data_IF_794030923265
#
_entry.id   IF_794030923265
#
_cell.length_a   1.000
_cell.length_b   1.000
_cell.length_c   1.000
_cell.angle_alpha   90.00
_cell.angle_beta   90.00
_cell.angle_gamma   90.00
#
_symmetry.space_group_name_H-M   'P 1'
#
loop_
_entity.id
_entity.type
_entity.pdbx_description
1 polymer ?
#
# COMPACT_ATOMS: atom_id res chain seq x y z
N UNK A 1 49.80 -15.88 -1.93
CA UNK A 1 49.36 -15.59 -0.49
C UNK A 1 48.46 -13.95 -0.59
N UNK A 2 47.55 -13.77 -0.41
CA UNK A 2 46.41 -12.47 -1.04
C UNK A 2 45.93 -12.23 0.77
N UNK A 3 46.79 -10.63 0.98
CA UNK A 3 46.87 -9.93 2.10
C UNK A 3 44.97 -9.74 2.08
N UNK A 4 44.26 -10.08 2.53
CA UNK A 4 43.02 -9.85 2.68
C UNK A 4 43.00 -8.21 3.91
N UNK A 5 43.07 -7.46 2.98
CA UNK A 5 43.04 -5.51 3.70
C UNK A 5 41.70 -5.68 4.43
N UNK A 6 41.82 -5.80 5.94
CA UNK A 6 40.78 -5.60 6.77
C UNK A 6 40.39 -4.22 6.39
N UNK A 7 39.38 -4.03 5.67
CA UNK A 7 39.12 -2.26 5.67
C UNK A 7 39.56 -1.99 7.26
N UNK A 8 39.54 -0.87 7.80
CA UNK A 8 39.93 -0.13 8.84
C UNK A 8 38.48 0.10 8.63
N UNK A 9 37.84 -0.17 9.74
CA UNK A 9 36.42 0.51 10.29
C UNK A 9 36.48 2.14 10.63
N UNK A 10 36.05 2.95 9.64
CA UNK A 10 35.67 4.18 9.65
C UNK A 10 34.72 4.29 10.85
N UNK A 11 35.67 5.19 11.78
CA UNK A 11 34.33 5.31 13.19
C UNK A 11 34.05 7.14 12.11
N UNK A 12 33.35 7.33 13.04
CA UNK A 12 32.31 8.86 12.77
C UNK A 12 32.41 9.06 14.43
N UNK A 13 33.08 10.20 14.66
CA UNK A 13 32.90 11.21 16.15
C UNK A 13 32.54 12.22 16.14
N UNK A 14 31.70 12.13 17.16
CA UNK A 14 30.72 13.74 17.48
C UNK A 14 31.35 13.90 18.62
N UNK A 15 30.33 14.89 19.27
CA UNK A 15 30.13 15.36 20.79
C UNK A 15 28.45 15.50 20.14
N UNK A 16 27.94 15.07 21.96
CA UNK A 16 26.25 15.46 22.37
C UNK A 16 26.65 15.92 23.81
N UNK A 17 25.82 17.36 23.75
CA UNK A 17 25.38 18.18 24.48
C UNK A 17 23.84 18.26 24.94
N UNK A 18 23.96 17.59 26.27
CA UNK A 18 22.91 17.37 27.16
C UNK A 18 22.45 18.80 27.71
N UNK A 19 21.60 18.82 28.23
CA UNK A 19 20.77 20.36 28.92
C UNK A 19 20.52 19.61 30.38
N UNK A 20 20.35 20.63 31.32
CA UNK A 20 19.69 20.02 32.74
C UNK A 20 18.16 20.53 32.65
N UNK A 21 17.66 21.59 31.75
CA UNK A 21 16.45 21.74 31.83
C UNK A 21 15.67 21.04 31.75
N UNK A 22 16.02 20.10 31.19
CA UNK A 22 15.00 18.83 31.04
C UNK A 22 13.77 18.68 30.13
N UNK A 23 13.89 20.66 29.08
CA UNK A 23 12.84 21.11 28.72
C UNK A 23 13.99 21.34 26.69
N UNK A 24 15.49 21.46 26.93
CA UNK A 24 16.19 21.87 25.44
C UNK A 24 16.42 20.74 25.51
N UNK A 25 15.99 20.35 24.15
CA UNK A 25 16.13 19.06 23.21
C UNK A 25 18.23 18.90 23.06
N UNK A 26 18.67 17.41 23.56
CA UNK A 26 19.93 17.18 23.49
C UNK A 26 20.55 17.52 21.75
N UNK A 27 21.48 18.04 21.86
CA UNK A 27 22.04 18.52 20.36
C UNK A 27 23.15 17.52 19.86
N UNK A 28 23.63 16.46 18.90
CA UNK A 28 23.87 16.35 18.62
C UNK A 28 25.14 16.89 17.35
N UNK A 29 26.39 16.52 16.98
CA UNK A 29 27.57 17.47 16.53
C UNK A 29 28.35 16.80 16.23
N UNK A 30 28.37 16.86 14.27
CA UNK A 30 29.40 15.40 13.85
C UNK A 30 31.01 16.41 13.86
N UNK A 31 32.04 15.67 13.95
CA UNK A 31 33.08 16.40 13.87
C UNK A 31 33.91 16.78 12.56
N UNK A 32 33.61 15.64 11.27
CA UNK A 32 32.97 15.70 10.06
C UNK A 32 32.88 17.10 9.57
N UNK A 33 31.95 18.12 10.10
CA UNK A 33 31.25 19.19 10.20
C UNK A 33 32.29 20.36 10.53
N UNK A 34 33.29 20.04 10.74
CA UNK A 34 34.62 21.08 11.47
C UNK A 34 33.30 22.30 12.55
N UNK A 35 32.62 21.56 13.49
CA UNK A 35 32.05 22.71 13.90
C UNK A 35 32.64 24.05 15.27
N UNK A 36 32.10 24.49 14.81
CA UNK A 36 32.80 25.52 15.43
C UNK A 36 32.57 26.19 17.02
N UNK A 37 32.96 26.42 18.33
CA UNK A 37 32.70 26.85 19.45
C UNK A 37 32.79 27.86 19.79
N UNK A 38 32.08 28.86 19.99
CA UNK A 38 32.66 29.70 21.11
C UNK A 38 32.01 30.45 22.57
N UNK A 39 32.75 31.10 23.32
CA UNK A 39 32.40 31.33 24.46
C UNK A 39 32.45 32.32 24.69
N UNK A 40 31.23 33.24 25.19
CA UNK A 40 31.35 34.47 25.58
C UNK A 40 31.13 34.99 27.12
N UNK A 41 32.14 36.16 27.26
CA UNK A 41 32.25 36.40 29.05
C UNK A 41 30.92 36.87 29.73
N UNK A 42 29.57 36.32 28.89
CA UNK A 42 28.37 36.39 29.70
C UNK A 42 28.00 34.50 30.22
N UNK A 43 29.19 34.17 29.75
CA UNK A 43 28.61 32.84 29.87
C UNK A 43 27.81 32.18 28.37
N UNK A 44 27.61 32.54 27.60
CA UNK A 44 27.02 31.75 26.43
C UNK A 44 28.01 31.30 25.79
N UNK A 45 27.42 30.00 24.94
CA UNK A 45 28.08 29.23 23.94
C UNK A 45 27.57 29.28 22.81
N UNK A 46 27.87 29.46 21.68
CA UNK A 46 27.57 29.52 20.80
C UNK A 46 28.22 28.42 19.61
N UNK A 47 27.44 27.31 18.90
CA UNK A 47 27.91 26.38 18.10
C UNK A 47 27.54 27.18 16.77
N UNK A 48 28.73 26.46 15.65
CA UNK A 48 28.71 26.85 14.30
C UNK A 48 28.00 28.52 13.93
N UNK A 49 28.62 29.14 15.38
CA UNK A 49 28.56 30.64 14.56
C UNK A 49 28.96 31.32 13.22
N UNK A 50 27.50 32.12 12.94
CA UNK A 50 27.19 32.78 11.61
C UNK A 50 26.94 31.73 10.63
N UNK A 51 27.02 30.33 10.83
CA UNK A 51 26.22 29.35 10.12
C UNK A 51 24.76 28.95 9.92
N UNK A 52 24.03 28.79 9.10
CA UNK A 52 22.26 28.28 9.38
C UNK A 52 22.24 27.22 10.57
N UNK A 53 23.02 26.56 11.00
CA UNK A 53 23.04 25.79 12.03
C UNK A 53 23.69 26.17 13.57
N UNK A 54 23.40 27.57 13.57
CA UNK A 54 23.98 28.12 14.48
C UNK A 54 23.05 28.05 15.37
N UNK A 55 23.67 27.58 16.73
CA UNK A 55 23.03 27.32 18.41
C UNK A 55 23.53 27.97 18.96
N UNK A 56 22.65 28.55 20.11
CA UNK A 56 23.45 29.25 21.03
C UNK A 56 22.92 28.76 22.81
N UNK A 57 23.53 28.61 23.24
CA UNK A 57 23.49 28.03 24.93
C UNK A 57 23.96 28.90 26.04
N UNK A 58 23.56 28.60 27.27
CA UNK A 58 24.33 28.76 28.30
C UNK A 58 24.85 28.11 28.77
N UNK A 59 26.09 28.64 29.55
CA UNK A 59 27.10 27.10 29.32
C UNK A 59 26.55 26.56 31.21
N UNK A 60 25.82 26.95 31.60
CA UNK A 60 25.07 26.87 32.98
C UNK A 60 24.09 25.85 33.01
N UNK A 61 23.19 26.08 31.45
CA UNK A 61 22.36 24.92 31.15
C UNK A 61 23.05 23.77 30.48
N UNK A 62 24.67 23.32 30.41
CA UNK A 62 25.09 22.18 29.81
C UNK A 62 25.11 21.27 30.91
N UNK A 63 24.60 20.58 31.30
CA UNK A 63 24.70 19.07 32.23
C UNK A 63 25.81 18.08 31.69
N UNK A 64 25.86 18.04 30.75
CA UNK A 64 26.67 16.39 30.01
C UNK A 64 27.55 16.86 28.43
N UNK A 65 28.47 17.49 28.40
CA UNK A 65 28.84 17.36 26.99
C UNK A 65 30.32 15.72 27.00
N UNK A 66 29.53 15.31 26.00
CA UNK A 66 30.46 13.41 25.88
C UNK A 66 30.53 12.84 23.90
N UNK A 67 32.07 12.66 24.21
CA UNK A 67 32.58 12.30 22.79
C UNK A 67 31.49 11.24 22.64
N UNK A 68 30.93 11.14 21.16
CA UNK A 68 30.59 9.86 20.48
C UNK A 68 30.81 8.95 19.49
N UNK A 69 31.04 7.91 19.01
CA UNK A 69 31.23 7.35 17.95
C UNK A 69 30.37 6.19 17.74
N UNK A 70 30.52 6.04 16.19
CA UNK A 70 29.19 5.31 15.58
C UNK A 70 29.77 4.66 14.90
N UNK A 71 29.70 2.97 14.79
CA UNK A 71 30.26 1.88 14.08
C UNK A 71 29.99 2.43 12.30
N UNK A 72 31.11 1.79 11.65
CA UNK A 72 30.88 2.15 10.20
C UNK A 72 29.91 1.31 9.85
N UNK A 73 28.61 0.59 10.31
CA UNK A 73 27.48 0.14 9.24
C UNK A 73 26.88 0.41 10.90
N UNK A 74 25.44 0.55 10.36
CA UNK A 74 24.25 0.44 11.15
C UNK A 74 23.23 -0.57 10.41
N UNK A 75 23.28 -2.05 11.00
CA UNK A 75 22.46 -2.84 11.01
C UNK A 75 20.50 -2.65 10.81
N UNK A 76 20.13 -2.88 9.68
CA UNK A 76 18.74 -2.99 9.55
C UNK A 76 17.87 -4.28 9.31
N UNK A 77 17.09 -4.81 10.35
CA UNK A 77 16.37 -5.68 9.71
C UNK A 77 14.76 -5.15 10.04
N UNK A 78 14.41 -5.70 8.26
CA UNK A 78 13.28 -5.06 7.90
C UNK A 78 12.27 -6.33 7.97
N UNK A 79 11.01 -6.20 8.12
CA UNK A 79 9.79 -6.97 7.66
C UNK A 79 8.91 -6.82 6.64
N UNK A 80 8.24 -8.33 6.43
CA UNK A 80 7.43 -8.41 5.17
C UNK A 80 6.06 -8.77 5.55
N UNK A 81 5.40 -8.84 4.89
CA UNK A 81 3.91 -9.25 5.04
C UNK A 81 3.40 -10.70 4.11
N UNK A 82 3.26 -11.04 5.14
CA UNK A 82 2.74 -12.57 4.41
C UNK A 82 1.98 -12.19 2.64
N UNK A 83 2.58 -13.34 1.63
CA UNK A 83 2.31 -13.18 0.60
C UNK A 83 2.69 -11.95 0.04
N UNK A 84 3.45 -10.86 0.76
CA UNK A 84 4.10 -9.83 -0.40
C UNK A 84 5.80 -10.22 -0.26
N UNK A 85 6.89 -9.44 -1.24
CA UNK A 85 7.87 -9.69 -1.31
C UNK A 85 8.76 -8.57 -1.02
N UNK A 86 8.41 -7.55 -0.50
CA UNK A 86 8.39 -5.77 -0.15
C UNK A 86 8.70 -6.00 1.06
N UNK A 87 9.91 -5.56 1.59
CA UNK A 87 10.27 -5.22 3.12
C UNK A 87 10.30 -3.91 3.51
N UNK A 88 9.62 -3.77 4.94
CA UNK A 88 9.85 -2.38 5.64
C UNK A 88 10.37 -2.15 6.53
N UNK A 89 11.05 -0.83 6.71
CA UNK A 89 11.28 -1.27 8.42
C UNK A 89 11.41 0.54 8.76
N UNK A 90 11.76 0.97 9.73
CA UNK A 90 11.84 2.52 9.95
C UNK A 90 12.94 2.70 10.53
N UNK A 91 13.70 3.76 10.67
CA UNK A 91 14.96 4.31 10.88
C UNK A 91 14.99 5.50 11.49
N UNK A 92 15.73 6.02 12.50
CA UNK A 92 16.09 7.62 12.96
C UNK A 92 17.33 7.46 13.31
N UNK A 93 17.77 8.29 13.38
CA UNK A 93 19.12 8.79 13.95
C UNK A 93 19.29 10.85 13.71
N UNK A 94 19.46 11.11 15.29
CA UNK A 94 19.26 12.21 15.22
C UNK A 94 20.91 13.07 14.82
N UNK A 95 21.79 12.15 15.08
CA UNK A 95 23.40 12.66 14.92
C UNK A 95 23.94 12.45 13.78
N UNK A 96 23.51 11.29 12.75
CA UNK A 96 23.95 10.64 12.21
C UNK A 96 23.73 11.00 10.67
N UNK A 97 24.01 11.43 9.49
CA UNK A 97 23.30 10.83 8.25
C UNK A 97 23.66 9.32 7.65
N UNK A 98 23.25 9.25 6.95
CA UNK A 98 23.02 7.80 6.46
C UNK A 98 22.97 7.22 4.85
N UNK A 99 23.77 6.66 4.60
CA UNK A 99 23.80 6.36 3.31
C UNK A 99 22.85 4.77 2.86
N UNK A 100 22.18 5.00 1.70
CA UNK A 100 21.39 3.69 1.23
C UNK A 100 22.20 2.72 0.86
N UNK A 101 22.14 1.73 1.05
CA UNK A 101 22.74 0.68 0.08
C UNK A 101 21.79 0.39 -1.40
N UNK A 102 22.53 -0.54 -2.28
CA UNK A 102 21.86 -0.96 -3.36
C UNK A 102 20.89 -1.59 -3.20
N UNK A 103 19.59 -1.01 -3.41
CA UNK A 103 17.90 -1.90 -3.86
C UNK A 103 17.09 -1.39 -2.59
N UNK A 104 17.82 -0.24 -1.54
CA UNK A 104 16.58 0.36 -0.23
C UNK A 104 16.72 1.95 -0.39
N UNK A 105 15.31 1.57 -0.64
CA UNK A 105 14.93 3.60 -0.82
C UNK A 105 14.48 3.85 0.54
N UNK A 106 14.53 5.55 1.08
CA UNK A 106 13.80 5.91 2.25
C UNK A 106 12.99 6.79 1.73
N UNK A 107 11.83 6.95 2.47
CA UNK A 107 10.52 7.78 2.27
C UNK A 107 10.37 8.55 3.52
N UNK A 108 9.85 9.47 3.48
CA UNK A 108 9.40 10.29 4.75
C UNK A 108 7.63 9.51 4.47
N UNK A 109 6.55 9.85 5.67
CA UNK A 109 5.54 9.61 5.49
C UNK A 109 5.00 10.95 5.89
N UNK A 110 3.30 11.16 5.02
CA UNK A 110 2.62 12.13 5.22
C UNK A 110 1.07 11.49 4.88
N UNK A 111 0.02 12.02 5.57
CA UNK A 111 -0.87 11.29 5.65
C UNK A 111 -2.15 11.38 4.01
N UNK A 112 -2.61 10.42 3.52
CA UNK A 112 -2.90 10.21 2.31
C UNK A 112 -4.25 11.29 2.53
N UNK A 113 -4.59 12.78 1.56
CA UNK A 113 -5.60 13.47 1.71
C UNK A 113 -6.76 12.70 1.09
N UNK A 114 -7.03 12.07 0.48
CA UNK A 114 -8.39 11.38 -0.36
C UNK A 114 -8.73 9.99 1.18
N UNK A 115 -7.54 9.74 1.68
CA UNK A 115 -7.45 8.40 2.74
C UNK A 115 -6.82 8.90 3.62
N UNK A 116 -7.06 9.64 4.85
CA UNK A 116 -6.50 9.90 6.24
C UNK A 116 -6.32 8.57 6.83
N UNK A 117 -5.92 7.66 6.85
CA UNK A 117 -5.77 6.44 7.45
C UNK A 117 -4.52 5.43 6.85
N UNK A 118 -4.24 5.70 5.42
CA UNK A 118 -2.74 5.94 4.67
C UNK A 118 -1.67 6.32 5.02
N UNK A 119 -0.53 6.04 4.49
CA UNK A 119 0.37 6.75 4.32
C UNK A 119 1.21 7.08 3.33
N UNK A 120 0.91 8.48 2.92
CA UNK A 120 1.46 8.51 1.19
C UNK A 120 2.90 8.92 1.94
N UNK A 121 4.25 7.93 1.15
CA UNK A 121 5.29 7.85 0.83
C UNK A 121 5.92 9.03 -0.16
N UNK A 122 6.82 9.61 0.39
CA UNK A 122 7.47 10.70 0.25
C UNK A 122 9.03 10.11 -0.32
N UNK A 123 9.27 10.08 -1.47
CA UNK A 123 10.72 9.34 -1.45
C UNK A 123 12.12 10.51 -1.18
N UNK A 124 12.98 10.02 -0.49
CA UNK A 124 13.91 10.55 -0.60
C UNK A 124 15.11 10.14 -1.91
N UNK A 125 15.59 11.60 -2.50
CA UNK A 125 15.58 10.97 -4.06
C UNK A 125 17.32 11.14 -4.46
N UNK A 126 18.23 11.81 -2.65
CA UNK A 126 19.65 11.82 -2.86
C UNK A 126 20.42 10.28 -2.25
N UNK A 127 19.73 9.09 -1.96
CA UNK A 127 20.40 7.85 -1.20
C UNK A 127 21.00 8.54 -0.16
N UNK A 128 20.64 9.28 0.76
CA UNK A 128 21.34 9.83 2.24
C UNK A 128 20.13 10.03 2.99
N UNK A 129 20.09 9.58 3.77
CA UNK A 129 18.97 10.18 5.07
C UNK A 129 19.35 11.11 5.85
N UNK A 130 18.90 12.11 6.16
CA UNK A 130 19.31 13.48 6.56
C UNK A 130 19.82 13.13 8.42
N UNK A 131 20.55 13.49 8.91
CA UNK A 131 20.45 13.20 10.59
C UNK A 131 19.34 14.38 10.78
N UNK A 132 18.44 13.53 12.02
CA UNK A 132 16.96 14.39 12.72
C UNK A 132 15.58 13.72 11.70
N UNK A 133 15.74 12.99 10.77
CA UNK A 133 14.78 12.94 9.66
C UNK A 133 14.42 11.51 10.01
N UNK A 134 13.24 10.90 10.60
CA UNK A 134 12.60 9.77 10.48
C UNK A 134 11.88 9.60 9.17
N UNK A 135 12.06 8.12 8.53
CA UNK A 135 12.26 7.21 7.44
C UNK A 135 11.23 6.35 7.81
N UNK A 136 10.83 5.87 6.76
CA UNK A 136 10.73 4.17 6.55
C UNK A 136 11.04 3.82 5.26
N UNK A 137 11.50 2.61 5.63
CA UNK A 137 12.65 1.96 4.73
C UNK A 137 12.05 1.07 3.74
N UNK A 138 12.47 1.06 2.58
CA UNK A 138 11.51 -0.07 1.76
C UNK A 138 12.85 -0.87 1.16
N UNK A 139 12.43 -2.37 0.72
CA UNK A 139 13.63 -3.01 0.56
C UNK A 139 12.91 -4.09 -0.12
N UNK A 140 14.16 -5.38 -1.08
CA UNK A 140 13.53 -6.62 -1.49
C UNK A 140 14.36 -7.25 -0.82
N UNK A 141 15.05 -7.13 0.38
CA UNK A 141 15.82 -7.79 1.17
C UNK A 141 14.89 -7.66 2.72
N UNK A 142 15.33 -8.44 4.11
CA UNK A 142 15.13 -8.68 5.00
C UNK A 142 15.99 -7.88 6.14
N UNK A 143 17.06 -7.83 5.64
CA UNK A 143 18.27 -7.18 6.00
C UNK A 143 19.35 -6.78 5.59
N UNK A 144 19.42 -5.50 5.47
CA UNK A 144 20.71 -4.74 5.36
C UNK A 144 21.44 -3.59 6.65
N UNK A 145 22.78 -3.31 5.63
CA UNK A 145 23.52 -2.17 6.44
C UNK A 145 23.27 -0.84 5.74
N UNK A 146 23.12 0.13 6.78
CA UNK A 146 23.21 1.90 6.43
C UNK A 146 24.61 2.05 6.81
N UNK A 147 25.35 2.84 5.81
CA UNK A 147 26.38 3.54 6.29
C UNK A 147 26.49 4.98 6.50
N UNK A 148 26.73 5.39 7.96
CA UNK A 148 27.16 6.36 8.34
C UNK A 148 28.00 7.40 7.67
N UNK A 149 27.10 8.64 7.33
CA UNK A 149 27.94 9.33 6.46
C UNK A 149 28.45 11.11 7.30
N UNK A 150 29.26 12.08 6.68
CA UNK A 150 28.79 13.31 7.01
C UNK A 150 27.89 13.99 7.63
N UNK A 151 27.34 14.64 8.84
CA UNK A 151 25.99 15.06 8.60
C UNK A 151 25.67 15.71 7.89
N UNK A 152 24.82 16.00 7.25
CA UNK A 152 23.49 16.58 6.57
C UNK A 152 22.16 16.73 7.45
N UNK A 153 21.87 17.47 7.66
CA UNK A 153 20.89 18.18 8.62
C UNK A 153 19.69 18.40 7.42
N UNK A 154 18.47 17.89 7.65
CA UNK A 154 17.58 17.42 6.83
C UNK A 154 16.43 18.62 7.37
N UNK A 155 15.59 19.11 6.55
CA UNK A 155 14.46 19.37 7.01
C UNK A 155 12.92 18.11 7.02
N UNK A 156 12.42 17.86 8.05
CA UNK A 156 11.34 16.98 8.02
C UNK A 156 9.92 17.46 7.27
N UNK A 157 9.75 18.47 7.01
CA UNK A 157 8.75 18.98 5.79
C UNK A 157 7.83 18.88 6.39
N UNK A 158 6.70 18.11 5.94
CA UNK A 158 5.25 17.71 6.25
C UNK A 158 5.20 16.35 6.81
N UNK A 159 6.52 15.84 7.22
CA UNK A 159 6.73 14.54 7.59
C UNK A 159 6.30 13.90 8.98
N UNK A 160 4.99 13.40 9.21
CA UNK A 160 4.30 12.53 10.13
C UNK A 160 5.25 11.59 11.40
N UNK A 161 6.09 11.15 10.79
CA UNK A 161 6.79 10.51 11.56
C UNK A 161 7.69 11.11 12.66
N UNK A 162 7.71 10.88 13.95
CA UNK A 162 8.94 11.11 14.93
C UNK A 162 9.79 10.02 14.87
N UNK A 163 11.23 10.15 15.38
CA UNK A 163 12.35 9.38 15.61
C UNK A 163 12.73 9.26 17.17
N UNK A 164 12.70 8.55 17.50
CA UNK A 164 14.26 8.35 18.93
C UNK A 164 15.29 7.61 18.59
N UNK A 165 16.90 8.42 19.50
CA UNK A 165 17.54 7.35 19.11
C UNK A 165 17.85 6.68 20.21
N UNK A 166 16.97 6.80 21.47
CA UNK A 166 17.61 5.84 22.54
C UNK A 166 15.98 5.48 22.58
N UNK A 167 15.72 3.83 23.28
CA UNK A 167 14.58 3.26 23.94
C UNK A 167 13.93 4.32 24.49
N UNK A 168 12.47 3.78 24.05
CA UNK A 168 11.09 4.81 24.83
C UNK A 168 10.94 3.84 25.48
N UNK A 169 10.71 3.98 27.28
CA UNK A 169 9.62 3.30 28.05
C UNK A 169 8.13 3.84 28.67
N UNK A 170 8.22 4.93 28.59
CA UNK A 170 6.90 6.06 28.85
C UNK A 170 6.12 6.12 27.28
N UNK A 171 5.64 5.22 26.52
CA UNK A 171 5.23 5.43 25.39
C UNK A 171 3.92 6.15 25.32
N UNK A 172 4.61 7.85 24.86
CA UNK A 172 3.85 8.78 24.65
C UNK A 172 2.15 8.10 24.06
N UNK A 173 0.64 8.74 24.57
CA UNK A 173 -0.23 8.54 24.25
C UNK A 173 -0.71 7.94 22.48
N UNK A 174 -1.29 7.02 22.15
CA UNK A 174 -1.44 6.78 20.75
C UNK A 174 -0.06 6.97 19.72
N UNK A 175 0.60 6.47 20.38
CA UNK A 175 1.89 5.87 19.54
C UNK A 175 1.49 4.84 19.02
N UNK A 176 2.51 4.74 17.95
CA UNK A 176 2.09 3.86 16.74
C UNK A 176 3.37 3.09 15.96
N UNK A 177 3.52 2.20 15.92
CA UNK A 177 5.21 1.36 14.97
C UNK A 177 4.92 0.56 14.37
N UNK A 178 5.64 0.66 13.49
CA UNK A 178 5.63 -0.19 12.04
C UNK A 178 5.85 -1.66 12.51
N UNK A 179 4.72 -2.25 11.99
CA UNK A 179 5.06 -3.92 12.43
C UNK A 179 4.47 -4.88 10.92
N UNK A 180 4.60 -6.13 11.02
CA UNK A 180 5.03 -6.86 9.75
C UNK A 180 5.14 -6.20 8.62
N UNK A 181 5.60 -5.33 7.85
CA UNK A 181 5.78 -4.26 7.02
C UNK A 181 4.19 -4.14 6.41
N UNK A 182 3.40 -3.93 7.13
CA UNK A 182 1.72 -3.71 6.84
C UNK A 182 1.50 -2.09 7.22
N UNK A 183 1.95 -1.63 8.31
CA UNK A 183 1.33 -0.52 8.88
C UNK A 183 2.08 -0.23 10.18
N UNK A 184 1.09 0.80 10.81
CA UNK A 184 1.61 1.39 11.94
C UNK A 184 0.52 0.81 13.19
N UNK A 185 0.81 -0.10 13.78
CA UNK A 185 0.42 -0.38 15.21
C UNK A 185 0.29 0.31 16.29
N UNK A 186 -1.00 0.48 17.59
CA UNK A 186 -0.72 0.73 18.53
C UNK A 186 0.45 0.41 19.72
N UNK A 187 1.38 0.97 19.99
CA UNK A 187 2.55 0.55 20.83
C UNK A 187 2.30 0.93 22.37
N UNK A 188 2.11 0.28 23.64
CA UNK A 188 1.91 0.67 24.66
C UNK A 188 3.34 0.34 25.90
N UNK A 189 4.20 -0.37 24.91
CA UNK A 189 4.88 -1.62 25.85
C UNK A 189 6.44 -0.19 26.00
N UNK A 190 7.50 -0.51 24.77
CA UNK A 190 7.96 0.42 24.40
C UNK A 190 8.36 0.90 22.91
N UNK A 191 9.11 1.74 23.26
CA UNK A 191 9.27 2.18 21.10
C UNK A 191 10.88 1.80 21.56
N UNK A 192 11.47 0.96 20.78
CA UNK A 192 13.39 0.77 20.55
C UNK A 192 13.92 1.84 19.60
N UNK A 193 15.26 1.90 20.49
CA UNK A 193 16.04 3.10 19.71
C UNK A 193 15.98 2.92 18.27
N UNK A 194 16.75 3.98 17.59
CA UNK A 194 17.02 4.17 16.46
C UNK A 194 15.88 3.73 15.22
N UNK A 195 14.53 3.95 15.56
CA UNK A 195 12.80 3.93 15.07
C UNK A 195 12.38 4.79 15.02
N UNK A 196 11.67 5.13 14.06
CA UNK A 196 10.48 6.02 13.46
C UNK A 196 8.91 5.30 13.90
N UNK A 197 8.54 6.41 14.98
CA UNK A 197 6.87 6.03 15.08
C UNK A 197 6.31 7.23 15.06
N UNK A 198 4.55 7.05 15.06
CA UNK A 198 3.87 8.16 14.69
C UNK A 198 2.63 8.31 15.92
N UNK A 199 2.69 9.15 16.35
CA UNK A 199 1.72 9.63 17.52
C UNK A 199 -0.11 9.96 16.60
N UNK A 200 -0.70 9.41 16.76
CA UNK A 200 -2.00 9.43 16.19
C UNK A 200 -2.23 11.24 15.99
N UNK A 201 -2.48 11.60 14.87
CA UNK A 201 -3.77 12.49 14.99
C UNK A 201 -5.13 12.36 14.84
N UNK A 202 -6.31 12.95 15.04
CA UNK A 202 -7.37 12.85 15.08
C UNK A 202 -7.91 11.86 14.59
N UNK A 203 -7.18 11.21 13.66
CA UNK A 203 -7.76 10.47 12.70
C UNK A 203 -6.62 8.57 13.28
N UNK A 204 -7.40 7.99 13.40
CA UNK A 204 -6.80 6.16 13.78
C UNK A 204 -6.18 5.83 12.54
N UNK A 205 -4.95 5.87 12.15
CA UNK A 205 -4.44 5.08 10.85
C UNK A 205 -5.04 3.57 11.55
N UNK A 206 -5.61 2.93 10.06
CA UNK A 206 -5.81 1.51 10.12
C UNK A 206 -4.63 0.43 10.34
N UNK A 207 -4.82 -0.38 10.89
CA UNK A 207 -3.54 -1.40 11.12
C UNK A 207 -3.06 -1.91 10.10
N UNK A 208 -4.24 -2.21 9.22
CA UNK A 208 -4.10 -3.08 7.39
C UNK A 208 -3.96 -1.96 6.38
N UNK A 209 -2.84 -1.89 5.83
CA UNK A 209 -3.25 -1.10 4.62
C UNK A 209 -2.43 0.74 4.65
N UNK A 210 -1.88 0.78 6.12
CA UNK A 210 -1.61 2.11 6.43
C UNK A 210 0.06 2.59 5.22
N UNK A 211 0.25 1.52 4.91
CA UNK A 211 1.18 1.48 3.55
C UNK A 211 1.25 1.31 2.42
N UNK A 212 1.36 1.74 1.02
CA UNK A 212 0.70 1.94 -0.16
C UNK A 212 1.00 0.30 -0.99
N UNK A 213 0.75 -0.75 0.03
CA UNK A 213 0.90 -2.33 -0.86
C UNK A 213 -0.06 -2.27 -1.81
N UNK A 214 0.29 -3.24 -2.83
CA UNK A 214 -0.85 -3.31 -3.85
C UNK A 214 -1.58 -4.30 -3.15
N UNK A 215 -2.54 -4.23 -3.21
CA UNK A 215 -3.55 -5.26 -3.10
C UNK A 215 -4.31 -6.43 -3.90
N UNK A 216 -4.25 -7.49 -2.96
CA UNK A 216 -3.88 -9.04 -3.47
C UNK A 216 -5.31 -9.75 -3.52
N UNK A 217 -5.65 -10.23 -4.77
CA UNK A 217 -7.28 -10.56 -4.79
C UNK A 217 -7.33 -12.04 -5.19
N UNK A 218 -7.80 -13.32 -3.93
CA UNK A 218 -7.49 -14.20 -4.25
C UNK A 218 -8.64 -14.71 -4.88
N UNK A 219 -8.81 -15.28 -6.77
CA UNK A 219 -9.92 -15.78 -7.50
C UNK A 219 -9.97 -16.92 -7.35
N UNK A 220 -11.69 -17.37 -6.60
CA UNK A 220 -12.26 -18.40 -6.11
C UNK A 220 -11.88 -19.52 -7.37
N UNK A 221 -12.54 -20.61 -6.71
CA UNK A 221 -12.64 -22.01 -7.90
C UNK A 221 -13.63 -21.60 -9.00
N UNK A 222 -14.61 -21.10 -8.73
CA UNK A 222 -15.74 -20.42 -9.58
C UNK A 222 -15.03 -19.83 -11.05
N UNK A 223 -13.34 -19.40 -10.92
CA UNK A 223 -13.24 -18.43 -11.83
C UNK A 223 -13.50 -16.97 -11.85
N UNK A 224 -13.87 -16.21 -10.21
CA UNK A 224 -14.40 -14.71 -10.18
C UNK A 224 -13.96 -14.47 -8.87
N UNK A 225 -13.94 -13.87 -8.52
CA UNK A 225 -13.95 -12.97 -7.08
C UNK A 225 -14.73 -11.51 -7.17
N UNK A 226 -14.96 -10.93 -6.30
CA UNK A 226 -15.89 -9.96 -5.40
C UNK A 226 -14.27 -8.67 -4.76
N UNK A 227 -14.56 -7.65 -5.31
CA UNK A 227 -14.10 -6.60 -4.84
C UNK A 227 -14.69 -5.48 -4.62
N UNK A 228 -14.12 -4.60 -3.22
CA UNK A 228 -14.57 -3.41 -2.77
C UNK A 228 -13.55 -2.91 -1.68
N UNK A 229 -13.15 -1.96 -2.79
CA UNK A 229 -11.61 -1.40 -1.50
C UNK A 229 -11.66 -0.01 -1.35
N UNK A 230 -11.00 0.44 -0.51
CA UNK A 230 -10.69 2.18 -0.24
C UNK A 230 -10.48 3.01 -0.74
N UNK A 231 -9.12 2.30 -1.32
CA UNK A 231 -8.27 2.83 -2.33
C UNK A 231 -8.45 2.90 -3.93
N UNK A 232 -8.21 3.79 -4.74
CA UNK A 232 -8.52 3.30 -5.66
C UNK A 232 -7.00 2.20 -6.25
N UNK A 233 -7.35 1.59 -7.77
CA UNK A 233 -7.00 0.38 -7.51
C UNK A 233 -6.32 0.96 -9.10
N UNK A 234 -4.95 0.50 -9.99
CA UNK A 234 -4.49 -0.04 -11.12
C UNK A 234 -5.06 -1.45 -11.41
N UNK A 235 -5.71 -1.73 -12.66
CA UNK A 235 -6.16 -3.04 -13.79
C UNK A 235 -4.64 -3.22 -14.14
N UNK A 236 -4.37 -4.75 -13.70
CA UNK A 236 -3.23 -4.76 -14.32
C UNK A 236 -3.69 -5.25 -15.93
N UNK A 237 -2.81 -5.32 -16.57
CA UNK A 237 -3.12 -6.17 -18.15
C UNK A 237 -3.57 -7.90 -18.69
N UNK A 238 -4.52 -7.60 -18.92
CA UNK A 238 -5.09 -8.95 -19.04
C UNK A 238 -6.28 -9.38 -18.01
N UNK A 239 -6.51 -8.31 -17.03
CA UNK A 239 -7.27 -8.66 -16.16
C UNK A 239 -8.82 -7.92 -16.21
N UNK A 240 -9.46 -8.90 -16.26
CA UNK A 240 -11.19 -8.06 -16.80
C UNK A 240 -11.74 -8.12 -15.32
N UNK A 241 -12.27 -6.66 -15.74
CA UNK A 241 -12.88 -6.33 -14.02
C UNK A 241 -14.23 -5.49 -14.72
N UNK A 242 -15.48 -5.76 -14.06
CA UNK A 242 -16.83 -5.40 -14.62
C UNK A 242 -17.42 -5.16 -13.07
N UNK A 243 -18.67 -4.25 -13.81
CA UNK A 243 -19.61 -3.80 -12.64
C UNK A 243 -21.17 -3.82 -13.19
N UNK A 244 -21.56 -3.47 -11.86
CA UNK A 244 -23.30 -3.81 -12.41
C UNK A 244 -23.86 -2.38 -12.71
N UNK A 245 -23.76 -1.66 -14.16
CA UNK A 245 -24.51 -0.80 -14.59
C UNK A 245 -25.87 -0.38 -14.95
N UNK A 246 -26.44 -1.81 -15.25
CA UNK A 246 -27.80 -1.47 -15.63
C UNK A 246 -28.71 -2.68 -15.41
N UNK A 247 -29.98 -2.25 -14.63
CA UNK A 247 -30.96 -3.45 -14.29
C UNK A 247 -31.90 -2.90 -15.82
N UNK A 248 -31.84 -4.68 -15.84
CA UNK A 248 -32.87 -5.03 -17.27
C UNK A 248 -34.43 -5.07 -16.70
N UNK A 249 -34.42 -6.42 -15.52
CA UNK A 249 -35.54 -6.47 -14.74
C UNK A 249 -35.44 -6.60 -13.18
N UNK A 250 -36.34 -6.45 -12.45
CA UNK A 250 -35.53 -6.60 -11.01
C UNK A 250 -34.37 -7.62 -10.09
N UNK A 251 -34.74 -9.01 -10.97
CA UNK A 251 -33.33 -10.12 -10.81
C UNK A 251 -32.54 -10.03 -12.05
N UNK A 252 -32.18 -9.20 -12.68
CA UNK A 252 -31.49 -9.50 -14.59
C UNK A 252 -31.12 -7.93 -14.59
N UNK A 253 -29.09 -8.03 -14.30
CA UNK A 253 -28.68 -6.65 -14.33
C UNK A 253 -27.54 -6.80 -15.61
N UNK A 254 -27.11 -5.46 -15.99
CA UNK A 254 -25.94 -5.71 -16.99
C UNK A 254 -24.92 -5.18 -16.44
N UNK A 255 -23.94 -6.41 -16.73
CA UNK A 255 -22.30 -6.11 -16.41
C UNK A 255 -21.70 -5.21 -17.14
N UNK A 256 -21.32 -3.98 -17.03
CA UNK A 256 -19.96 -3.29 -18.19
C UNK A 256 -18.32 -3.30 -17.96
N UNK A 257 -17.51 -3.45 -18.55
CA UNK A 257 -16.39 -3.50 -18.45
C UNK A 257 -16.01 -2.00 -17.80
N UNK A 258 -14.63 -2.61 -17.12
CA UNK A 258 -14.05 -2.09 -16.75
C UNK A 258 -12.66 -1.58 -16.84
N UNK A 259 -12.02 -0.56 -17.73
CA UNK A 259 -10.72 -0.51 -18.26
C UNK A 259 -9.56 0.60 -17.19
N UNK A 260 -8.62 0.08 -16.92
CA UNK A 260 -7.58 0.69 -16.47
C UNK A 260 -7.46 1.09 -14.84
N UNK A 261 -8.82 1.48 -14.47
CA UNK A 261 -8.65 1.79 -13.28
C UNK A 261 -9.56 1.60 -12.63
N UNK A 262 -9.96 0.92 -11.19
CA UNK A 262 -11.24 1.06 -10.21
C UNK A 262 -11.00 1.96 -8.90
N UNK A 263 -12.28 3.11 -9.26
CA UNK A 263 -12.13 4.08 -8.27
C UNK A 263 -12.07 3.77 -6.89
N UNK A 264 -11.63 4.27 -5.45
CA UNK A 264 -11.73 4.22 -4.50
C UNK A 264 -13.44 3.90 -3.97
N UNK A 265 -13.71 2.80 -3.75
CA UNK A 265 -15.18 2.31 -3.08
C UNK A 265 -16.02 1.74 -4.22
N UNK A 266 -15.39 1.32 -4.95
CA UNK A 266 -15.78 0.95 -6.33
C UNK A 266 -16.43 -0.73 -5.90
N UNK A 267 -17.71 -1.35 -6.15
CA UNK A 267 -17.80 -2.31 -5.77
C UNK A 267 -17.82 -3.25 -7.58
N UNK A 268 -17.02 -4.16 -7.60
CA UNK A 268 -16.17 -5.05 -8.82
C UNK A 268 -16.46 -6.19 -8.55
N UNK A 269 -16.56 -7.20 -9.72
CA UNK A 269 -16.53 -8.38 -9.76
C UNK A 269 -15.12 -8.72 -11.23
N UNK A 270 -14.02 -9.32 -10.62
CA UNK A 270 -12.87 -9.75 -11.32
C UNK A 270 -13.01 -11.31 -11.72
N UNK A 271 -12.72 -11.54 -13.33
CA UNK A 271 -12.28 -12.76 -14.10
C UNK A 271 -11.09 -12.69 -13.76
N UNK A 272 -10.40 -14.48 -13.50
CA UNK A 272 -9.07 -14.63 -13.39
C UNK A 272 -9.06 -16.28 -13.59
N UNK A 273 -8.68 -16.67 -13.13
CA UNK A 273 -7.90 -18.39 -13.48
C UNK A 273 -8.18 -18.56 -12.17
N UNK A 274 -8.53 -19.65 -11.30
CA UNK A 274 -9.46 -20.30 -10.84
C UNK A 274 -7.76 -20.77 -9.47
N UNK A 275 -8.19 -20.28 -8.60
CA UNK A 275 -6.78 -20.75 -7.37
C UNK A 275 -5.73 -19.88 -7.65
N UNK A 276 -5.83 -18.59 -8.41
CA UNK A 276 -4.37 -17.66 -8.40
C UNK A 276 -5.12 -16.18 -7.84
N UNK A 277 -4.01 -15.74 -7.69
CA UNK A 277 -3.70 -14.61 -6.89
C UNK A 277 -3.52 -13.31 -7.74
N UNK A 278 -4.35 -12.36 -7.85
CA UNK A 278 -4.23 -11.17 -9.05
C UNK A 278 -3.49 -9.88 -8.07
N UNK A 279 -2.39 -9.59 -8.48
CA UNK A 279 -2.01 -8.52 -7.33
C UNK A 279 -2.73 -6.71 -7.76
N UNK A 280 -3.49 -5.98 -7.20
CA UNK A 280 -3.76 -4.77 -7.90
C UNK A 280 -2.79 -3.34 -7.50
N UNK A 281 -2.06 -2.71 -8.10
CA UNK A 281 -1.03 -1.53 -7.55
C UNK A 281 -2.19 -0.55 -7.30
N UNK A 282 -1.75 0.07 -6.16
CA UNK A 282 -2.46 1.20 -5.65
C UNK A 282 -2.38 2.58 -6.24
N UNK A 283 -3.25 3.18 -7.00
CA UNK A 283 -3.12 4.55 -6.82
C UNK A 283 -3.75 5.81 -5.99
N UNK A 284 -2.74 6.65 -5.41
CA UNK A 284 -2.57 7.13 -4.23
C UNK A 284 -3.38 8.33 -4.71
N UNK A 285 -3.76 9.01 -5.63
CA UNK A 285 -4.55 10.27 -6.75
C UNK A 285 -4.71 10.31 -7.22
N UNK A 286 -5.86 10.80 -8.03
CA UNK A 286 -6.33 11.35 -9.44
C UNK A 286 -7.23 10.49 -10.35
N UNK A 287 -7.65 9.47 -9.03
CA UNK A 287 -8.78 8.81 -9.76
C UNK A 287 -10.60 9.38 -9.41
N UNK A 288 -11.01 9.90 -10.47
CA UNK A 288 -12.83 10.54 -10.31
C UNK A 288 -13.42 8.96 -9.81
N UNK A 289 -14.33 9.30 -9.22
CA UNK A 289 -15.66 8.29 -8.71
C UNK A 289 -15.95 7.88 -9.89
N UNK A 290 -16.40 6.53 -10.14
CA UNK A 290 -17.54 6.17 -11.06
C UNK A 290 -18.73 6.95 -11.75
N UNK A 291 -18.49 7.36 -12.91
CA UNK A 291 -20.21 8.59 -13.05
C UNK A 291 -21.26 8.37 -13.31
N UNK A 292 -20.78 6.37 -13.82
CA UNK A 292 -21.96 5.43 -14.34
C UNK A 292 -23.16 5.14 -12.96
N UNK A 293 -23.85 4.49 -12.74
CA UNK A 293 -24.65 3.91 -11.75
C UNK A 293 -23.87 2.45 -11.71
N UNK A 294 -23.29 2.16 -10.35
CA UNK A 294 -23.40 1.34 -9.99
C UNK A 294 -23.83 0.68 -8.88
N UNK A 295 -24.52 -1.02 -9.88
CA UNK A 295 -25.76 -1.66 -8.55
C UNK A 295 -24.99 -2.27 -7.14
N UNK A 296 -23.54 -2.74 -7.95
CA UNK A 296 -23.14 -2.90 -6.56
C UNK A 296 -22.69 -2.40 -5.13
N UNK A 297 -22.91 -2.74 -4.00
CA UNK A 297 -22.17 -1.99 -2.92
C UNK A 297 -21.02 -3.12 -2.24
N UNK A 298 -20.43 -2.66 -1.40
CA UNK A 298 -19.13 -3.32 -0.45
C UNK A 298 -19.16 -2.98 0.93
N UNK A 299 -18.34 -3.70 1.47
CA UNK A 299 -17.68 -3.83 2.78
C UNK A 299 -16.58 -3.18 3.05
N UNK A 300 -15.88 -2.52 3.98
CA UNK A 300 -14.23 -2.52 3.96
C UNK A 300 -13.93 -2.98 5.04
N UNK A 301 -15.18 -3.51 6.18
CA UNK A 301 -14.87 -4.08 7.56
C UNK A 301 -16.04 -5.21 7.10
N UNK A 302 -15.73 -6.22 8.06
CA UNK A 302 -16.61 -7.26 8.02
C UNK A 302 -17.66 -6.98 8.93
N UNK A 303 -19.01 -7.34 8.44
CA UNK A 303 -20.12 -7.33 8.89
C UNK A 303 -21.64 -7.89 9.08
N UNK A 304 -21.91 -8.45 10.40
CA UNK A 304 -23.35 -9.55 10.21
C UNK A 304 -24.01 -9.22 9.20
N UNK A 305 -24.73 -10.08 7.96
CA UNK A 305 -25.65 -9.86 7.09
C UNK A 305 -26.89 -9.44 7.47
N UNK A 306 -27.23 -9.83 8.41
CA UNK A 306 -28.38 -9.41 9.05
C UNK A 306 -28.58 -7.74 9.64
N UNK A 307 -27.29 -7.21 9.84
CA UNK A 307 -27.22 -5.76 10.21
C UNK A 307 -27.40 -5.00 9.36
N UNK A 308 -26.44 -5.80 7.64
CA UNK A 308 -26.26 -5.10 6.42
C UNK A 308 -28.05 -5.21 5.94
N UNK A 309 -28.78 -6.01 6.00
CA UNK A 309 -30.15 -5.91 5.38
C UNK A 309 -30.47 -4.62 6.10
N UNK A 310 -30.64 -5.06 7.87
CA UNK A 310 -32.02 -4.04 8.39
C UNK A 310 -31.21 -2.66 8.79
N UNK A 311 -30.08 -2.83 8.69
CA UNK A 311 -29.63 -0.98 8.97
C UNK A 311 -29.26 -0.46 7.98
N UNK A 312 -28.18 -0.85 7.32
CA UNK A 312 -27.85 -0.59 5.60
C UNK A 312 -28.74 -0.46 4.77
N UNK A 313 -29.40 -1.43 4.95
CA UNK A 313 -30.18 -1.22 3.52
C UNK A 313 -31.73 -1.38 3.31
N UNK A 314 -32.39 -1.25 4.40
CA UNK A 314 -33.80 -1.12 4.83
C UNK A 314 -34.79 -2.46 4.82
N UNK A 315 -34.06 -3.76 5.13
CA UNK A 315 -34.62 -4.68 5.05
C UNK A 315 -34.56 -5.29 3.96
N UNK A 316 -33.50 -5.13 2.75
CA UNK A 316 -33.73 -5.53 1.51
C UNK A 316 -32.63 -7.06 1.66
N UNK A 317 -33.13 -8.10 0.51
CA UNK A 317 -32.22 -9.86 0.93
C UNK A 317 -30.77 -9.01 0.27
N UNK A 318 -30.10 -9.86 0.79
CA UNK A 318 -28.89 -9.23 0.39
C UNK A 318 -28.11 -10.79 -0.48
N UNK A 319 -27.57 -10.42 -1.69
CA UNK A 319 -26.86 -11.44 -2.94
C UNK A 319 -25.49 -11.23 -3.00
N UNK A 320 -24.94 -12.69 -3.02
CA UNK A 320 -23.42 -12.47 -3.30
C UNK A 320 -23.07 -13.08 -4.73
N UNK A 321 -22.09 -13.03 -4.61
CA UNK A 321 -21.36 -13.90 -6.02
C UNK A 321 -21.28 -15.44 -5.51
N UNK A 322 -21.97 -16.23 -6.71
CA UNK A 322 -22.05 -17.35 -6.28
C UNK A 322 -21.23 -18.14 -7.73
N UNK A 323 -21.62 -17.78 -8.68
CA UNK A 323 -20.69 -18.19 -9.77
C UNK A 323 -21.03 -18.11 -11.41
N UNK A 324 -20.64 -18.95 -12.18
CA UNK A 324 -21.52 -18.94 -13.56
C UNK A 324 -22.11 -19.50 -14.46
N UNK A 325 -22.72 -19.94 -15.01
CA UNK A 325 -23.56 -20.33 -15.84
C UNK A 325 -23.06 -20.77 -17.15
N UNK A 326 -23.01 -22.57 -17.24
CA UNK A 326 -22.21 -22.73 -18.69
C UNK A 326 -22.53 -21.88 -19.83
N UNK A 327 -23.83 -20.55 -20.42
CA UNK A 327 -23.59 -19.89 -20.99
C UNK A 327 -23.05 -18.35 -20.69
N UNK A 328 -22.42 -18.67 -19.75
CA UNK A 328 -21.42 -17.05 -19.26
C UNK A 328 -22.18 -16.10 -18.42
N UNK A 329 -23.66 -16.60 -18.16
CA UNK A 329 -24.16 -15.66 -17.40
C UNK A 329 -24.15 -15.78 -15.98
N UNK A 330 -23.22 -14.72 -15.32
CA UNK A 330 -22.74 -14.65 -13.44
C UNK A 330 -24.08 -14.67 -12.97
N UNK A 331 -24.14 -15.61 -11.97
CA UNK A 331 -25.06 -15.79 -10.87
C UNK A 331 -24.96 -14.98 -9.59
N UNK A 332 -25.61 -14.69 -8.88
CA UNK A 332 -25.83 -13.84 -7.60
C UNK A 332 -27.24 -14.48 -6.53
N UNK A 333 -26.76 -15.17 -5.16
CA UNK A 333 -27.56 -16.00 -4.79
C UNK A 333 -27.55 -15.24 -3.66
N UNK A 334 -29.12 -15.14 -2.85
CA UNK A 334 -29.47 -14.81 -1.78
C UNK A 334 -28.24 -15.65 -0.77
N UNK A 335 -27.68 -14.37 0.37
CA UNK A 335 -26.24 -15.17 1.45
C UNK A 335 -27.51 -15.05 2.62
N UNK A 336 -26.67 -16.00 3.69
CA UNK A 336 -27.59 -16.34 4.48
C UNK A 336 -27.43 -15.57 5.73
N UNK A 337 -28.64 -14.66 6.27
CA UNK A 337 -28.43 -13.56 7.01
C UNK A 337 -27.89 -14.14 8.62
N UNK A 338 -28.04 -15.39 8.98
CA UNK A 338 -27.02 -15.92 10.11
C UNK A 338 -25.24 -15.59 9.88
N UNK A 339 -24.68 -15.74 8.69
CA UNK A 339 -23.27 -15.07 8.41
C UNK A 339 -22.71 -13.69 8.22
N UNK A 340 -21.62 -13.86 8.44
CA UNK A 340 -21.15 -12.38 8.09
C UNK A 340 -20.26 -12.63 7.35
N UNK A 341 -20.95 -11.30 6.52
CA UNK A 341 -20.14 -10.79 5.13
C UNK A 341 -18.51 -10.14 5.07
N UNK A 342 -17.67 -10.82 4.39
CA UNK A 342 -16.39 -10.78 4.59
C UNK A 342 -15.83 -9.13 4.12
N UNK A 343 -15.31 -8.52 4.92
CA UNK A 343 -14.23 -7.34 4.73
C UNK A 343 -14.17 -7.22 3.16
N UNK A 344 -13.82 -6.50 2.30
CA UNK A 344 -13.55 -5.69 0.76
C UNK A 344 -14.39 -6.64 -0.37
N UNK A 345 -15.44 -7.09 -0.09
CA UNK A 345 -16.40 -7.81 -0.84
C UNK A 345 -17.51 -7.04 -1.18
N UNK A 346 -18.55 -7.23 -2.44
CA UNK A 346 -19.21 -7.05 -2.73
C UNK A 346 -20.79 -7.33 -2.23
N UNK A 347 -21.53 -6.70 -2.59
CA UNK A 347 -23.00 -7.54 -2.18
C UNK A 347 -24.14 -6.81 -3.54
N UNK A 348 -25.14 -7.40 -3.45
CA UNK A 348 -26.17 -6.27 -3.94
C UNK A 348 -27.41 -6.72 -2.87
N UNK A 349 -28.39 -5.59 -2.93
CA UNK A 349 -29.22 -5.51 -2.05
C UNK A 349 -30.33 -5.41 -2.53
N UNK A 350 -31.53 -6.03 -2.68
CA UNK A 350 -32.46 -6.06 -3.36
C UNK A 350 -34.16 -6.22 -2.57
N UNK A 351 -35.25 -5.70 -3.15
CA UNK A 351 -36.70 -6.04 -2.74
C UNK A 351 -36.87 -7.71 -3.06
N UNK A 352 -36.31 -7.92 -4.01
CA UNK A 352 -36.73 -9.46 -4.58
C UNK A 352 -36.44 -10.36 -3.43
N UNK A 353 -37.58 -10.96 -3.62
CA UNK A 353 -37.63 -12.73 -2.88
C UNK A 353 -36.89 -14.02 -4.09
N UNK A 354 -36.29 -13.27 -5.42
CA UNK A 354 -35.93 -14.61 -5.85
C UNK A 354 -35.09 -15.38 -5.74
N UNK A 355 -34.76 -16.53 -5.90
CA UNK A 355 -33.55 -17.08 -5.44
C UNK A 355 -32.46 -16.85 -6.01
N UNK A 356 -32.27 -16.72 -7.68
CA UNK A 356 -31.08 -16.18 -7.76
C UNK A 356 -31.00 -15.12 -8.63
N UNK A 357 -30.03 -13.78 -8.78
CA UNK A 357 -30.29 -12.94 -9.69
C UNK A 357 -29.15 -12.71 -10.64
N UNK A 358 -29.25 -12.79 -11.87
CA UNK A 358 -28.68 -12.82 -13.16
C UNK A 358 -27.66 -11.62 -13.50
N UNK A 359 -26.51 -11.41 -13.78
CA UNK A 359 -26.09 -10.64 -14.74
C UNK A 359 -25.11 -11.30 -16.11
N UNK A 360 -25.41 -10.13 -17.25
CA UNK A 360 -25.48 -10.50 -18.53
C UNK A 360 -24.33 -9.49 -18.71
N UNK A 361 -23.68 -10.00 -19.92
CA UNK A 361 -22.52 -8.96 -20.06
C UNK A 361 -23.09 -7.89 -21.61
N UNK A 362 -22.70 -6.57 -20.99
CA UNK A 362 -22.94 -5.49 -22.62
C UNK A 362 -22.38 -5.73 -23.77
N UNK A 363 -22.59 -6.80 -24.67
CA UNK A 363 -22.94 -7.17 -25.88
C UNK A 363 -22.25 -6.06 -27.07
N UNK A 364 -22.07 -5.14 -26.43
CA UNK A 364 -21.86 -3.15 -27.62
C UNK A 364 -20.76 -2.84 -28.07
N UNK A 365 -19.62 -4.03 -27.17
CA UNK A 365 -18.24 -4.22 -27.79
C UNK A 365 -18.03 -5.20 -28.30
N UNK A 366 -19.00 -5.88 -29.51
CA UNK A 366 -18.67 -6.19 -30.47
C UNK A 366 -17.91 -7.13 -30.72
N UNK A 367 -17.14 -8.19 -29.47
CA UNK A 367 -17.00 -9.55 -29.60
C UNK A 367 -17.42 -10.20 -28.86
N UNK A 368 -19.07 -10.68 -29.39
CA UNK A 368 -19.66 -12.00 -28.94
C UNK A 368 -18.56 -12.40 -28.59
N UNK A 369 -18.26 -13.61 -27.51
CA UNK A 369 -17.58 -15.25 -27.65
C UNK A 369 -18.67 -15.96 -28.60
N UNK A 370 -18.89 -16.30 -29.43
CA UNK A 370 -19.25 -17.07 -30.43
C UNK A 370 -19.47 -18.58 -29.41
N UNK A 371 -20.34 -18.90 -28.52
CA UNK A 371 -20.42 -20.35 -27.96
C UNK A 371 -21.50 -20.50 -29.40
N UNK A 372 -20.91 -21.33 -29.94
CA UNK A 372 -22.07 -22.34 -30.74
C UNK A 372 -22.66 -23.03 -30.13
N UNK A 373 -24.01 -22.74 -30.10
CA UNK A 373 -24.84 -23.29 -29.08
C UNK A 373 -25.86 -24.18 -30.35
N UNK A 374 -25.01 -24.40 -31.80
CA UNK A 374 -25.60 -25.69 -32.38
C UNK A 374 -23.92 -25.98 -32.94
N UNK A 375 -24.99 -27.28 -32.70
CA UNK A 375 -24.51 -28.74 -33.07
C UNK A 375 -24.29 -28.82 -34.36
N UNK A 376 -23.22 -27.85 -34.99
CA UNK A 376 -22.92 -27.93 -36.40
C UNK A 376 -21.08 -28.07 -36.19
N UNK A 377 -21.05 -29.91 -36.17
CA UNK A 377 -19.84 -30.30 -36.08
C UNK A 377 -19.14 -30.23 -37.68
N UNK A 378 -18.19 -29.26 -37.05
CA UNK A 378 -17.07 -29.51 -37.98
C UNK A 378 -17.40 -28.00 -39.20
N UNK A 379 -17.99 -27.07 -39.35
CA UNK A 379 -18.06 -26.00 -40.35
C UNK A 379 -16.77 -25.31 -40.04
N UNK A 380 -16.56 -24.62 -40.67
CA UNK A 380 -15.52 -23.19 -40.86
C UNK A 380 -16.07 -22.55 -41.28
N UNK A 381 -15.93 -20.98 -40.58
CA UNK A 381 -16.31 -20.33 -41.00
C UNK A 381 -14.91 -18.35 -41.49
N UNK A 382 -15.03 -17.76 -41.74
CA UNK A 382 -14.16 -16.76 -41.77
C UNK A 382 -14.69 -16.05 -40.97
N UNK A 383 -13.46 -14.82 -40.96
CA UNK A 383 -13.73 -13.91 -40.31
C UNK A 383 -15.01 -12.64 -39.90
N UNK A 384 -15.60 -12.77 -41.21
CA UNK A 384 -16.90 -12.31 -40.94
C UNK A 384 -18.01 -13.25 -40.73
N UNK A 385 -17.62 -14.47 -39.98
CA UNK A 385 -19.00 -15.37 -39.47
C UNK A 385 -19.42 -15.96 -40.92
N UNK A 386 -19.33 -15.78 -41.91
CA UNK A 386 -19.50 -16.45 -42.95
C UNK A 386 -18.67 -17.85 -43.36
N UNK A 387 -19.80 -19.23 -43.23
CA UNK A 387 -19.40 -20.59 -43.60
C UNK A 387 -18.56 -20.50 -45.03
N UNK A 388 -17.87 -21.57 -45.06
CA UNK A 388 -16.71 -21.14 -45.71
C UNK A 388 -16.25 -23.03 -46.18
N UNK A 389 -16.51 -23.23 -47.31
CA UNK A 389 -15.70 -24.69 -47.82
C UNK A 389 -14.13 -24.89 -47.79
N UNK A 390 -13.59 -25.63 -48.09
CA UNK A 390 -12.03 -26.10 -48.12
C UNK A 390 -11.38 -25.74 -49.35
N UNK A 391 -11.88 -25.14 -50.15
CA UNK A 391 -11.47 -24.39 -51.01
C UNK A 391 -11.30 -22.91 -50.61
N UNK A 392 -11.42 -22.27 -49.51
CA UNK A 392 -11.10 -21.07 -49.16
C UNK A 392 -9.83 -21.02 -48.80
N UNK A 393 -9.60 -19.67 -48.92
CA UNK A 393 -8.22 -19.69 -48.64
C UNK A 393 -7.74 -17.63 -47.74
N UNK A 394 -7.31 -18.58 -46.31
CA UNK A 394 -7.27 -17.42 -45.41
C UNK A 394 -7.46 -17.43 -44.27
N UNK A 395 -8.03 -16.90 -43.36
CA UNK A 395 -8.12 -17.01 -41.49
C UNK A 395 -9.36 -17.82 -41.76
N UNK A 396 -9.84 -18.73 -41.02
CA UNK A 396 -10.68 -19.41 -40.57
C UNK A 396 -11.13 -19.94 -39.40
N UNK A 397 -12.19 -19.78 -38.76
CA UNK A 397 -12.41 -20.13 -37.07
C UNK A 397 -13.43 -21.85 -37.73
N UNK A 398 -12.91 -22.85 -36.91
CA UNK A 398 -13.17 -23.94 -36.80
C UNK A 398 -13.04 -24.49 -35.04
N UNK A 399 -14.30 -24.85 -34.77
CA UNK A 399 -14.25 -25.33 -33.06
C UNK A 399 -13.80 -24.78 -32.37
N UNK A 400 -14.25 -23.66 -32.55
CA UNK A 400 -13.58 -22.11 -31.71
C UNK A 400 -11.69 -22.14 -31.91
N UNK A 401 -11.27 -23.11 -32.57
CA UNK A 401 -9.47 -22.56 -32.94
C UNK A 401 -9.57 -21.78 -34.58
N UNK A 402 -8.69 -21.32 -34.15
CA UNK A 402 -7.81 -20.24 -35.33
C UNK A 402 -7.26 -21.05 -36.37
N UNK A 403 -7.72 -20.93 -37.57
CA UNK A 403 -6.24 -21.63 -38.61
C UNK A 403 -6.12 -20.74 -39.78
N UNK A 404 -4.88 -20.99 -40.21
CA UNK A 404 -4.83 -20.02 -41.62
C UNK A 404 -4.53 -21.38 -42.91
N UNK A 405 -5.52 -21.14 -43.96
CA UNK A 405 -5.17 -22.15 -44.96
C UNK A 405 -4.73 -21.24 -46.16
N UNK A 406 -3.82 -21.76 -46.73
CA UNK A 406 -3.01 -21.11 -47.65
C UNK A 406 -3.30 -21.68 -49.02
#
# INVERSE_FOLDING_TARGET
MAFAMSASATIIEGIRITFNDGTTPTANIAFASQPTMTYSSDGTVTLNANTVDEQTYQAEDVEVLEHLTVDDTFPISATCAEGYDTYYATFYSSMWAYTLPEGVTAYLGTLNADNGDRIRLGKITDGIIPAGVPVILESAADSYNLTPVDCVHGSEGSNILKGTDTQVTEVPADSRVLRNGLGFYEETSQIEANTAYITASATPLRGYHALPLPYHLDIKDIGWSSLYYDAALEIPEGVLVYYADKEITGDEFMLKNLEGKIPAKTGVIVKGEAGTMISFPLIETGVSPLSDTNYFKGLLAAKSCSTVSSDDEGNKTIYTLAGEEDDGTIIFQPFNTSLELNAYKIYLPLESTSQNVKFRFDDTTGISTFRSTDSNNGKAVNLMGIQVDDSYKGIILKNGKKFIRH
#
